data_IF_210265909554
#
_entry.id   IF_210265909554
#
_cell.length_a   1.000
_cell.length_b   1.000
_cell.length_c   1.000
_cell.angle_alpha   90.00
_cell.angle_beta   90.00
_cell.angle_gamma   90.00
#
_symmetry.space_group_name_H-M   'P 1'
#
loop_
_entity.id
_entity.type
_entity.pdbx_description
1 polymer ?
#
# COMPACT_ATOMS: atom_id res chain seq x y z
N UNK A 1 20.94 -10.59 11.54
CA UNK A 1 21.27 -9.85 10.17
C UNK A 1 20.79 -10.68 9.31
N UNK A 2 19.08 -9.65 9.19
CA UNK A 2 18.35 -10.45 8.08
C UNK A 2 17.74 -8.86 7.46
N UNK A 3 17.64 -8.26 7.29
CA UNK A 3 16.57 -6.74 7.23
C UNK A 3 16.78 -6.13 5.64
N UNK A 4 17.38 -6.12 4.96
CA UNK A 4 17.83 -5.61 3.48
C UNK A 4 17.00 -6.29 2.25
N UNK A 5 17.03 -7.91 2.69
CA UNK A 5 15.45 -8.67 1.75
C UNK A 5 14.20 -8.52 1.84
N UNK A 6 14.06 -8.53 2.90
CA UNK A 6 12.33 -8.37 3.04
C UNK A 6 11.37 -7.68 2.07
N UNK A 7 11.68 -6.00 2.07
CA UNK A 7 11.26 -5.10 1.39
C UNK A 7 11.41 -5.02 0.13
N UNK A 8 12.66 -5.67 -0.38
CA UNK A 8 12.99 -5.88 -1.81
C UNK A 8 12.14 -7.34 -2.29
N UNK A 9 11.99 -8.26 -1.73
CA UNK A 9 11.19 -9.31 -2.11
C UNK A 9 9.56 -8.91 -1.64
N UNK A 10 9.33 -7.85 -1.02
CA UNK A 10 7.71 -7.44 -0.84
C UNK A 10 7.65 -6.69 -1.86
N UNK A 11 8.28 -5.84 -2.22
CA UNK A 11 8.13 -4.89 -3.38
C UNK A 11 7.93 -5.82 -4.53
N UNK A 12 8.54 -6.79 -4.51
CA UNK A 12 8.57 -7.39 -6.30
C UNK A 12 6.99 -8.23 -5.89
N UNK A 13 7.00 -8.85 -5.07
CA UNK A 13 5.71 -9.39 -4.36
C UNK A 13 4.56 -8.49 -4.63
N UNK A 14 4.58 -7.54 -4.47
CA UNK A 14 3.07 -6.46 -4.67
C UNK A 14 3.19 -5.63 -6.13
N UNK A 15 4.48 -5.75 -6.58
CA UNK A 15 4.21 -5.42 -8.61
C UNK A 15 4.07 -6.98 -9.05
N UNK A 16 4.45 -8.05 -8.79
CA UNK A 16 4.25 -8.67 -9.53
C UNK A 16 2.80 -9.21 -9.53
N UNK A 17 2.18 -9.50 -8.13
CA UNK A 17 0.84 -9.81 -7.76
C UNK A 17 -0.38 -8.95 -7.83
N UNK A 18 0.13 -7.49 -7.65
CA UNK A 18 -1.41 -6.50 -7.53
C UNK A 18 -0.98 -5.73 -8.87
N UNK A 19 -2.17 -5.54 -9.62
CA UNK A 19 -2.59 -4.88 -10.48
C UNK A 19 -3.84 -3.53 -9.74
N UNK A 20 -3.41 -2.54 -10.40
CA UNK A 20 -4.43 -1.30 -9.61
C UNK A 20 -5.97 -1.28 -10.41
N UNK A 21 -6.57 -1.29 -9.50
CA UNK A 21 -8.23 -1.45 -10.11
C UNK A 21 -8.72 -0.06 -11.28
N UNK A 22 -8.35 0.67 -10.84
CA UNK A 22 -8.52 2.48 -11.41
C UNK A 22 -8.00 2.14 -13.01
N UNK A 23 -7.21 1.13 -13.50
CA UNK A 23 -6.96 1.67 -14.94
C UNK A 23 -8.81 0.14 -15.65
N UNK A 24 -8.50 1.03 -16.78
CA UNK A 24 -9.74 0.97 -17.90
C UNK A 24 -9.97 -0.82 -17.55
N UNK A 25 -10.68 -1.16 -16.62
CA UNK A 25 -10.97 -2.64 -16.87
C UNK A 25 -12.03 -3.34 -17.50
N UNK A 26 -11.93 -4.10 -18.35
CA UNK A 26 -13.40 -5.43 -18.36
C UNK A 26 -13.73 -6.26 -17.35
N UNK A 27 -15.05 -5.82 -16.31
CA UNK A 27 -15.40 -6.53 -15.72
C UNK A 27 -15.63 -8.42 -16.24
N UNK A 28 -15.46 -8.56 -17.28
CA UNK A 28 -15.61 -10.06 -17.65
C UNK A 28 -14.20 -10.39 -17.40
N UNK A 29 -13.30 -9.86 -17.46
CA UNK A 29 -11.82 -10.47 -17.00
C UNK A 29 -11.36 -11.15 -15.62
N UNK A 30 -12.76 -10.44 -14.68
CA UNK A 30 -12.71 -10.88 -13.73
C UNK A 30 -11.68 -11.75 -12.76
N UNK A 31 -12.50 -12.82 -13.09
CA UNK A 31 -12.64 -14.63 -12.72
C UNK A 31 -11.06 -15.51 -13.02
N UNK A 32 -10.51 -15.10 -14.26
CA UNK A 32 -9.86 -15.44 -14.84
C UNK A 32 -8.17 -14.92 -14.05
N UNK A 33 -8.26 -13.11 -14.06
CA UNK A 33 -7.40 -12.75 -13.32
C UNK A 33 -6.92 -13.11 -11.83
N UNK A 34 -8.07 -13.44 -10.95
CA UNK A 34 -8.25 -13.68 -9.79
C UNK A 34 -7.56 -15.40 -9.72
N UNK A 35 -7.82 -16.38 -10.63
CA UNK A 35 -7.05 -17.59 -10.94
C UNK A 35 -5.68 -17.32 -11.02
N UNK A 36 -5.54 -16.56 -11.83
CA UNK A 36 -4.09 -16.29 -12.98
C UNK A 36 -2.83 -15.95 -12.08
N UNK A 37 -2.60 -15.59 -10.79
CA UNK A 37 -1.55 -15.25 -10.03
C UNK A 37 -1.82 -13.50 -9.35
N UNK A 38 -2.55 -12.73 -10.42
CA UNK A 38 -2.76 -11.36 -9.72
C UNK A 38 -3.85 -10.96 -9.30
N UNK A 39 -4.16 -10.78 -8.31
CA UNK A 39 -4.86 -10.07 -7.46
C UNK A 39 -5.66 -8.48 -8.06
N UNK A 40 -6.26 -8.46 -8.48
CA UNK A 40 -6.64 -6.52 -8.56
C UNK A 40 -7.57 -6.22 -7.32
N UNK A 41 -6.68 -4.94 -7.01
CA UNK A 41 -7.16 -4.49 -5.66
C UNK A 41 -7.30 -3.02 -5.55
N UNK A 42 -8.45 -2.52 -4.75
CA UNK A 42 -7.94 -0.78 -4.63
C UNK A 42 -7.10 -0.49 -3.39
N UNK A 43 -6.73 1.24 -3.07
CA UNK A 43 -5.92 1.17 -2.31
C UNK A 43 -6.14 1.15 -0.91
N UNK A 44 -7.25 0.81 -0.53
CA UNK A 44 -7.93 -0.09 0.95
C UNK A 44 -7.00 -1.25 0.99
N UNK A 45 -6.98 -2.50 0.24
CA UNK A 45 -6.95 -3.48 0.30
C UNK A 45 -4.97 -3.54 0.00
N UNK A 46 -4.46 -2.81 -0.31
CA UNK A 46 -3.24 -2.66 -0.60
C UNK A 46 -2.48 -2.19 0.89
N UNK A 47 -2.89 -1.19 1.55
CA UNK A 47 -2.94 -0.85 2.74
C UNK A 47 -3.07 -1.54 3.68
N UNK A 48 -3.87 -2.14 3.91
CA UNK A 48 -4.38 -3.04 4.74
C UNK A 48 -3.40 -4.18 4.68
N UNK A 49 -3.30 -4.93 3.93
CA UNK A 49 -2.32 -5.99 3.70
C UNK A 49 -0.92 -5.70 3.61
N UNK A 50 -0.63 -4.67 3.49
CA UNK A 50 0.91 -4.14 4.42
C UNK A 50 1.12 -4.10 5.65
N UNK A 51 0.06 -3.73 6.24
CA UNK A 51 -0.02 -3.51 7.50
C UNK A 51 -0.26 -4.84 8.25
N UNK A 52 -0.88 -5.42 7.87
CA UNK A 52 -1.42 -6.87 8.23
C UNK A 52 0.20 -8.10 8.19
N UNK A 53 1.32 -7.31 7.08
CA UNK A 53 2.06 -8.42 6.73
C UNK A 53 3.38 -7.62 7.78
N UNK A 54 3.53 -6.14 7.90
CA UNK A 54 4.56 -5.57 8.86
C UNK A 54 3.91 -6.18 10.15
N UNK A 55 2.80 -6.35 10.69
CA UNK A 55 2.40 -6.75 12.08
C UNK A 55 2.77 -8.14 12.63
N UNK A 56 2.87 -8.92 11.61
CA UNK A 56 3.43 -10.48 11.15
C UNK A 56 4.20 -10.54 11.50
N UNK A 57 5.54 -9.70 10.86
CA UNK A 57 6.84 -9.41 10.84
C UNK A 57 7.33 -8.85 12.05
N UNK A 58 7.09 -8.15 13.02
CA UNK A 58 7.16 -7.58 13.82
C UNK A 58 7.55 -5.77 13.63
N UNK A 59 7.21 -5.26 12.20
CA UNK A 59 7.42 -3.74 11.83
C UNK A 59 6.68 -3.05 12.38
N UNK A 60 7.11 -1.80 13.32
CA UNK A 60 6.29 -0.79 13.55
C UNK A 60 5.17 0.15 11.92
N UNK A 61 4.21 -0.44 12.05
CA UNK A 61 3.11 0.05 10.77
C UNK A 61 2.32 1.20 11.28
N UNK A 62 1.31 1.83 10.25
CA UNK A 62 0.49 2.24 10.43
C UNK A 62 -0.43 2.80 9.02
N UNK A 63 -1.74 1.71 8.97
CA UNK A 63 -2.95 2.19 7.82
C UNK A 63 -3.14 3.91 8.12
N UNK A 64 -3.11 4.16 6.80
CA UNK A 64 -3.75 6.28 6.57
C UNK A 64 -4.41 5.91 5.84
N UNK A 65 -5.89 6.88 5.90
CA UNK A 65 -6.33 6.97 5.01
C UNK A 65 -6.44 8.42 4.79
N UNK A 66 -6.58 8.81 3.13
CA UNK A 66 -6.19 10.24 2.93
C UNK A 66 -7.58 10.65 2.37
N UNK A 67 -8.28 11.48 2.74
CA UNK A 67 -8.73 12.42 2.07
C UNK A 67 -8.72 13.27 0.95
N UNK A 68 -8.61 13.30 0.07
CA UNK A 68 -8.45 14.56 -1.26
C UNK A 68 -9.38 15.56 -1.15
N UNK A 69 -9.07 16.62 -1.17
CA UNK A 69 -10.29 17.65 -0.75
C UNK A 69 -10.35 17.51 -2.48
N UNK A 70 -11.99 17.01 -2.93
CA UNK A 70 -12.88 17.09 -4.10
C UNK A 70 -12.58 16.32 -5.01
N UNK A 71 -11.98 14.44 -4.33
CA UNK A 71 -11.49 13.19 -5.23
C UNK A 71 -11.77 12.45 -4.18
N UNK A 72 -11.66 11.09 -4.98
CA UNK A 72 -12.20 9.67 -4.35
C UNK A 72 -11.18 9.48 -3.06
N UNK A 73 -11.40 8.74 -1.73
CA UNK A 73 -10.77 9.03 -0.88
C UNK A 73 -9.54 7.75 -1.36
N UNK A 74 -8.45 7.61 -0.67
CA UNK A 74 -6.66 6.80 -1.17
C UNK A 74 -6.49 6.58 0.12
N UNK A 75 -5.80 4.81 0.07
CA UNK A 75 -5.12 4.77 1.46
C UNK A 75 -3.82 3.80 1.54
N UNK A 76 -3.04 4.37 2.21
CA UNK A 76 -2.08 4.02 2.16
C UNK A 76 -1.21 3.07 3.90
N UNK A 77 -0.22 2.69 4.02
CA UNK A 77 0.42 2.04 4.87
C UNK A 77 1.79 2.79 5.19
N UNK A 78 1.98 3.31 5.95
CA UNK A 78 3.57 3.17 6.80
C UNK A 78 4.52 1.98 7.27
N UNK A 79 5.36 1.67 6.90
CA UNK A 79 5.90 0.78 7.97
C UNK A 79 7.04 1.22 8.14
N UNK A 80 7.92 1.49 9.37
CA UNK A 80 9.04 1.38 10.23
C UNK A 80 10.10 0.05 9.69
N UNK A 81 10.84 0.13 8.82
CA UNK A 81 11.98 -0.68 8.68
C UNK A 81 13.46 0.12 8.77
N UNK A 82 14.06 -0.70 9.60
CA UNK A 82 15.85 -0.16 9.92
C UNK A 82 15.66 1.36 9.91
N UNK A 83 14.64 1.75 11.34
CA UNK A 83 14.88 3.31 11.74
C UNK A 83 13.89 3.72 10.66
N UNK A 84 13.80 4.00 9.80
CA UNK A 84 13.36 4.71 8.58
C UNK A 84 11.10 4.17 8.34
N UNK A 85 10.99 5.38 7.97
CA UNK A 85 9.21 5.11 7.52
C UNK A 85 9.47 4.76 6.21
N UNK A 86 8.79 4.13 5.54
CA UNK A 86 8.77 3.49 4.18
C UNK A 86 7.28 3.88 4.18
N UNK A 87 6.37 4.20 2.84
CA UNK A 87 4.96 4.31 2.35
C UNK A 87 4.76 3.01 1.12
N UNK A 88 3.70 2.00 1.48
CA UNK A 88 3.17 1.41 0.96
C UNK A 88 1.49 2.13 0.03
N UNK A 89 1.81 2.21 -1.19
CA UNK A 89 0.84 2.62 -1.64
C UNK A 89 0.46 1.37 -2.73
N UNK A 90 -0.67 1.69 -3.24
CA UNK A 90 -1.12 1.25 -4.75
C UNK A 90 0.05 0.91 -6.01
N UNK A 91 0.78 2.19 -6.14
CA UNK A 91 1.77 2.60 -7.14
C UNK A 91 3.47 1.65 -6.74
N UNK A 92 3.52 1.45 -5.33
CA UNK A 92 4.67 0.28 -4.77
C UNK A 92 5.33 1.34 -3.51
N UNK A 93 6.29 0.78 -3.31
CA UNK A 93 7.21 1.29 -1.79
C UNK A 93 7.87 2.27 -2.22
N UNK A 94 7.89 3.89 -1.50
CA UNK A 94 8.44 4.58 -1.71
C UNK A 94 9.13 5.40 0.08
N UNK A 95 10.39 5.90 -0.26
CA UNK A 95 10.47 6.41 1.25
C UNK A 95 9.78 7.17 1.59
N UNK A 96 9.26 7.40 2.83
CA UNK A 96 8.27 8.49 3.37
C UNK A 96 9.05 9.89 3.77
N UNK A 97 8.87 10.49 2.96
CA UNK A 97 9.72 12.18 3.41
C UNK A 97 8.89 12.87 3.73
N UNK A 98 7.34 12.74 3.81
CA UNK A 98 6.94 13.95 4.58
C UNK A 98 5.01 14.04 4.09
N UNK A 99 4.26 13.85 4.85
CA UNK A 99 2.86 14.14 3.89
C UNK A 99 2.79 15.17 2.93
N UNK A 100 2.99 16.15 2.82
CA UNK A 100 3.15 17.80 2.29
C UNK A 100 4.18 16.95 0.83
N UNK A 101 4.99 16.72 0.95
CA UNK A 101 5.76 16.19 -0.47
C UNK A 101 4.67 14.82 -1.29
N UNK A 102 4.12 13.67 -0.28
CA UNK A 102 3.26 12.49 -1.19
C UNK A 102 2.48 12.96 -1.51
N UNK A 103 1.14 13.82 -0.63
CA UNK A 103 -0.11 13.93 -0.71
C UNK A 103 -0.37 15.35 -0.49
N UNK A 104 0.25 16.61 -1.71
CA UNK A 104 0.44 17.86 -1.35
C UNK A 104 -1.38 18.27 -1.47
N UNK A 105 -2.10 19.26 -0.75
CA UNK A 105 -3.35 19.12 -0.49
C UNK A 105 -4.32 19.18 -0.11
N UNK A 106 -4.21 17.19 0.43
CA UNK A 106 -4.32 16.73 1.04
C UNK A 106 -5.03 16.48 2.67
N UNK A 107 -6.14 16.60 2.81
CA UNK A 107 -6.64 15.92 4.56
C UNK A 107 -5.81 14.65 4.84
N UNK A 108 -4.85 14.67 5.58
CA UNK A 108 -4.47 12.97 6.16
C UNK A 108 -5.32 12.82 7.32
N UNK A 109 -6.15 11.97 7.24
CA UNK A 109 -6.66 11.00 8.43
C UNK A 109 -5.68 9.49 9.05
N UNK A 110 -4.95 9.77 9.99
CA UNK A 110 -3.85 8.69 10.49
C UNK A 110 -5.00 7.97 11.37
N UNK A 111 -5.60 7.09 11.15
CA UNK A 111 -6.23 5.97 11.84
C UNK A 111 -5.41 5.14 12.11
N UNK A 112 -5.29 5.44 13.62
CA UNK A 112 -4.39 4.41 14.91
C UNK A 112 -6.13 2.95 14.55
N UNK A 113 -5.64 1.78 13.96
CA UNK A 113 -6.01 0.84 13.90
C UNK A 113 -5.80 -0.03 15.01
N UNK A 114 -6.88 -0.59 15.85
CA UNK A 114 -6.95 -0.91 17.26
C UNK A 114 -5.79 -2.17 17.49
#
# INVERSE_FOLDING_TARGET
MYYAVDLLAFDTWIADVFKYKGDKFDYAEWPLVFAMKRWYADCDAVASLAWKWAERNGYPAKYVSIKRVNLVGHAVCLVKVDGKWNMVDSTGIVDFTGWAHHYPHCKIIIRKTR
#
